data_IF_885732528363
#
_entry.id   IF_885732528363
#
_cell.length_a   1.000
_cell.length_b   1.000
_cell.length_c   1.000
_cell.angle_alpha   90.00
_cell.angle_beta   90.00
_cell.angle_gamma   90.00
#
_symmetry.space_group_name_H-M   'P 1'
#
loop_
_entity.id
_entity.type
_entity.pdbx_description
1 polymer ?
#
# COMPACT_ATOMS: atom_id res chain seq x y z
N UNK A 1 4.64 -5.21 15.79
CA UNK A 1 3.77 -5.28 15.04
C UNK A 1 2.27 -4.87 15.69
N UNK A 2 1.41 -4.71 14.92
CA UNK A 2 -0.27 -4.62 15.12
C UNK A 2 -0.40 -5.69 14.92
N UNK A 3 -2.17 -5.96 16.21
CA UNK A 3 -2.51 -7.06 16.35
C UNK A 3 -2.59 -7.70 15.04
N UNK A 4 -3.22 -9.05 14.76
CA UNK A 4 -3.57 -9.76 13.68
C UNK A 4 -4.96 -9.34 12.55
N UNK A 5 -5.99 -8.99 13.51
CA UNK A 5 -7.14 -8.39 13.37
C UNK A 5 -7.45 -7.18 12.87
N UNK A 6 -6.25 -6.60 12.70
CA UNK A 6 -6.50 -5.17 12.07
C UNK A 6 -5.17 -4.45 10.97
N UNK A 7 -4.69 -6.12 10.91
CA UNK A 7 -3.37 -5.58 9.72
C UNK A 7 -4.10 -5.17 8.47
N UNK A 8 -5.24 -6.27 7.89
CA UNK A 8 -6.01 -6.10 6.64
C UNK A 8 -6.02 -4.40 6.37
N UNK A 9 -6.93 -3.95 7.64
CA UNK A 9 -7.34 -2.53 7.90
C UNK A 9 -6.53 -1.59 7.37
N UNK A 10 -4.94 -1.78 8.62
CA UNK A 10 -4.21 -0.84 7.71
C UNK A 10 -3.53 -1.49 6.62
N UNK A 11 -3.11 -1.88 6.45
CA UNK A 11 -3.31 -2.63 4.62
C UNK A 11 -3.85 -1.52 3.67
N UNK A 12 -5.26 -1.84 3.54
CA UNK A 12 -5.95 -1.26 2.49
C UNK A 12 -6.05 0.47 3.02
N UNK A 13 -5.49 0.66 4.17
CA UNK A 13 -5.70 2.47 4.54
C UNK A 13 -4.63 3.22 3.94
N UNK A 14 -3.27 2.29 3.99
CA UNK A 14 -1.62 2.62 3.44
C UNK A 14 -1.49 2.21 1.98
N UNK A 15 -2.15 1.50 1.46
CA UNK A 15 -2.53 1.59 -0.08
C UNK A 15 -3.48 2.33 -0.50
N UNK A 16 -4.34 2.84 0.06
CA UNK A 16 -5.44 3.84 -0.57
C UNK A 16 -4.62 4.88 -0.53
N UNK A 17 -3.72 5.49 0.71
CA UNK A 17 -2.51 6.85 0.82
C UNK A 17 -1.87 6.66 -0.54
N UNK A 18 -1.20 5.78 -0.76
CA UNK A 18 -0.58 6.06 -1.93
C UNK A 18 -1.16 6.15 -3.08
N UNK A 19 -2.38 5.59 -3.67
CA UNK A 19 -3.00 5.51 -4.44
C UNK A 19 -3.04 7.46 -4.52
N UNK A 20 -4.22 7.94 -3.75
CA UNK A 20 -4.78 9.13 -3.20
C UNK A 20 -4.09 10.16 -3.11
N UNK A 21 -2.42 9.79 -3.08
CA UNK A 21 -1.49 11.09 -2.67
C UNK A 21 0.00 10.46 -3.53
N UNK A 22 -0.71 11.01 -4.66
CA UNK A 22 0.84 10.72 -5.83
C UNK A 22 1.25 11.86 -5.97
N UNK A 23 1.04 13.22 -5.51
CA UNK A 23 1.59 14.76 -5.62
C UNK A 23 1.29 15.58 -6.28
N UNK A 24 0.18 14.87 -7.28
CA UNK A 24 -0.18 15.73 -8.70
C UNK A 24 -1.48 16.73 -8.08
N UNK A 25 -2.09 16.42 -7.23
CA UNK A 25 -3.14 17.64 -6.46
C UNK A 25 -2.47 19.16 -6.47
N UNK A 26 -1.51 19.47 -6.82
CA UNK A 26 -0.90 20.66 -6.28
C UNK A 26 0.45 20.80 -5.04
N UNK A 27 0.89 22.30 -5.09
CA UNK A 27 2.44 22.22 -4.96
C UNK A 27 2.30 21.54 -2.99
N UNK A 28 1.40 21.25 -2.74
CA UNK A 28 1.33 21.33 -0.75
C UNK A 28 1.11 19.46 -0.70
N UNK A 29 0.96 18.78 -1.95
CA UNK A 29 0.25 17.13 -1.99
C UNK A 29 1.40 16.42 -1.94
N UNK A 30 1.80 15.54 -0.83
CA UNK A 30 3.36 14.96 -0.68
C UNK A 30 2.61 13.23 -1.94
N UNK A 31 3.60 13.22 -2.29
CA UNK A 31 3.92 12.12 -3.45
C UNK A 31 4.09 10.76 -2.32
N UNK A 32 3.22 9.87 -1.65
CA UNK A 32 3.31 8.93 -0.69
C UNK A 32 3.67 8.11 -1.25
N UNK A 33 4.68 7.31 -1.29
CA UNK A 33 5.25 5.43 -1.36
C UNK A 33 5.06 4.48 -0.66
N UNK A 34 4.61 3.39 -1.32
CA UNK A 34 4.56 2.34 -0.72
C UNK A 34 6.14 1.64 -1.19
N UNK A 35 7.04 1.00 -0.83
CA UNK A 35 7.79 0.19 -1.26
C UNK A 35 8.88 -0.19 -0.06
N UNK A 36 9.12 -1.43 -0.63
CA UNK A 36 10.46 -2.01 0.29
C UNK A 36 11.71 -1.97 -0.16
N UNK A 37 11.78 -0.33 -0.67
CA UNK A 37 13.01 0.04 -0.42
C UNK A 37 13.31 1.58 -0.41
N UNK A 38 13.03 1.85 1.40
CA UNK A 38 12.60 3.17 1.26
C UNK A 38 13.68 3.86 0.99
N UNK A 39 14.07 5.13 0.66
CA UNK A 39 14.79 5.93 0.59
C UNK A 39 15.27 7.16 1.20
N UNK A 40 14.31 7.88 1.67
CA UNK A 40 14.03 8.75 2.49
C UNK A 40 13.70 8.54 4.06
N UNK A 41 14.06 9.74 4.71
CA UNK A 41 14.36 9.59 6.32
C UNK A 41 13.99 10.78 7.07
N UNK A 42 13.17 10.96 7.88
CA UNK A 42 13.48 12.09 8.58
C UNK A 42 12.08 12.91 8.27
N UNK A 43 11.85 14.39 8.48
CA UNK A 43 10.88 15.28 8.58
C UNK A 43 10.81 15.69 7.16
N UNK A 44 9.47 15.55 6.37
CA UNK A 44 8.88 15.11 5.17
C UNK A 44 9.33 13.89 4.32
N UNK A 45 9.35 13.14 5.09
CA UNK A 45 9.96 11.44 4.26
C UNK A 45 8.46 11.17 4.02
N UNK A 46 8.20 10.82 2.59
CA UNK A 46 7.09 10.20 2.18
C UNK A 46 6.82 8.77 1.92
N UNK A 47 7.95 8.27 2.04
CA UNK A 47 7.69 6.58 1.93
C UNK A 47 7.17 6.06 3.27
N UNK A 48 6.18 5.15 3.22
CA UNK A 48 5.12 4.93 4.30
C UNK A 48 5.16 3.47 4.60
N UNK A 49 5.76 3.00 3.94
CA UNK A 49 5.93 1.12 4.67
C UNK A 49 5.96 0.11 3.52
N UNK A 50 7.07 -1.11 4.03
CA UNK A 50 7.08 -2.20 3.13
C UNK A 50 6.20 -2.55 2.03
N UNK A 51 5.91 -2.46 1.31
CA UNK A 51 4.71 -3.02 0.40
C UNK A 51 4.57 -4.01 0.27
N UNK A 52 5.46 -4.82 0.43
CA UNK A 52 5.65 -6.38 0.52
C UNK A 52 4.55 -7.13 1.95
N UNK A 53 5.15 -6.17 3.37
CA UNK A 53 4.17 -6.63 4.05
C UNK A 53 2.57 -6.37 3.89
N UNK A 54 2.58 -4.92 3.76
CA UNK A 54 1.51 -5.14 3.19
C UNK A 54 0.34 -5.41 2.57
N UNK A 55 0.90 -6.62 1.48
CA UNK A 55 0.19 -6.82 0.32
C UNK A 55 -0.02 -8.57 0.98
N UNK A 56 0.57 -8.66 2.47
CA UNK A 56 1.08 -9.85 3.09
C UNK A 56 -0.27 -9.67 3.87
N UNK A 57 -0.74 -8.80 4.51
CA UNK A 57 -1.36 -7.76 5.48
C UNK A 57 -2.43 -8.30 4.91
N UNK A 58 -3.15 -7.64 3.76
CA UNK A 58 -4.26 -7.35 2.82
C UNK A 58 -4.57 -8.88 2.76
N UNK A 59 -4.12 -9.77 2.21
CA UNK A 59 -4.34 -10.87 2.19
C UNK A 59 -4.47 -12.28 2.92
N UNK A 60 -4.04 -11.76 4.34
CA UNK A 60 -4.22 -12.88 5.17
C UNK A 60 -4.95 -12.21 6.40
N UNK A 61 -6.20 -10.80 5.97
CA UNK A 61 -6.94 -10.34 7.19
C UNK A 61 -7.93 -9.65 5.98
N UNK A 62 -8.53 -10.77 5.12
CA UNK A 62 -10.26 -9.74 4.46
C UNK A 62 -10.93 -8.82 4.91
N UNK A 63 -11.47 -7.80 4.35
CA UNK A 63 -12.57 -7.26 4.71
C UNK A 63 -13.35 -7.50 5.48
N UNK A 64 -13.86 -7.01 6.50
CA UNK A 64 -14.85 -7.68 7.22
C UNK A 64 -16.40 -6.55 7.10
N UNK A 65 -17.42 -6.86 8.22
CA UNK A 65 -18.27 -5.62 8.46
C UNK A 65 -18.37 -4.36 8.83
N UNK A 66 -17.30 -4.69 10.60
CA UNK A 66 -17.16 -3.34 10.41
C UNK A 66 -16.58 -2.29 10.06
N UNK A 67 -15.39 -2.63 9.11
CA UNK A 67 -14.37 -2.38 8.36
C UNK A 67 -15.45 -1.42 7.37
N UNK A 68 -16.33 -2.09 6.59
CA UNK A 68 -17.19 -1.37 5.52
C UNK A 68 -17.95 -0.38 6.01
N UNK A 69 -18.55 -0.87 7.29
CA UNK A 69 -19.43 -0.15 8.01
C UNK A 69 -18.62 1.44 8.75
N UNK A 70 -17.37 1.37 8.84
CA UNK A 70 -16.75 2.59 9.20
C UNK A 70 -16.36 3.49 7.82
N UNK A 71 -15.88 3.16 6.66
CA UNK A 71 -15.34 3.23 5.00
C UNK A 71 -16.68 4.18 4.51
N UNK A 72 -17.84 3.43 5.19
CA UNK A 72 -19.27 4.63 4.66
C UNK A 72 -19.53 5.46 5.64
N UNK A 73 -19.07 5.09 7.05
CA UNK A 73 -19.71 6.36 8.18
C UNK A 73 -18.33 7.41 7.69
N UNK A 74 -17.13 7.35 7.20
CA UNK A 74 -16.31 8.37 6.87
C UNK A 74 -16.29 8.72 5.87
N UNK A 75 -17.29 8.07 4.75
CA UNK A 75 -17.61 9.07 3.51
C UNK A 75 -18.26 9.70 3.57
N UNK A 76 -19.63 9.20 4.41
CA UNK A 76 -21.00 10.05 4.30
C UNK A 76 -20.64 10.84 5.24
N UNK A 77 -20.17 11.45 6.53
CA UNK A 77 -19.96 12.24 7.26
C UNK A 77 -18.96 13.21 7.51
N UNK A 78 -17.78 12.70 6.80
CA UNK A 78 -16.39 14.15 7.15
C UNK A 78 -15.81 14.26 5.68
N UNK A 79 -15.24 13.03 4.58
CA UNK A 79 -14.80 12.92 3.65
C UNK A 79 -14.83 13.58 2.30
N UNK A 80 -16.19 12.70 2.07
CA UNK A 80 -16.76 12.17 0.42
C UNK A 80 -15.98 11.65 -0.17
N UNK A 81 -15.16 10.80 0.11
CA UNK A 81 -14.32 9.72 -0.76
C UNK A 81 -14.63 8.16 0.21
N UNK A 82 -14.57 7.29 -0.71
CA UNK A 82 -14.63 6.13 0.14
C UNK A 82 -13.29 5.71 -0.06
N UNK A 83 -12.48 4.80 0.57
CA UNK A 83 -11.12 3.82 0.30
C UNK A 83 -12.00 2.54 -0.42
N UNK A 84 -11.45 2.38 -2.08
CA UNK A 84 -11.48 1.68 -3.11
C UNK A 84 -11.22 0.14 -2.53
N UNK A 85 -10.48 0.24 -1.95
CA UNK A 85 -9.94 -1.30 -1.52
C UNK A 85 -10.73 -2.24 0.07
N UNK A 86 -11.68 -1.22 0.31
CA UNK A 86 -12.14 -1.74 1.29
C UNK A 86 -13.83 -1.97 0.47
N UNK A 87 -13.93 -1.78 -0.88
CA UNK A 87 -15.04 -1.70 -1.45
C UNK A 87 -14.89 -2.82 -2.32
N UNK A 88 -13.81 -3.07 -3.33
CA UNK A 88 -13.33 -3.90 -4.16
C UNK A 88 -11.21 -4.03 -3.58
N UNK A 89 -11.54 -5.26 -3.06
CA UNK A 89 -10.46 -5.54 -2.13
C UNK A 89 -9.39 -6.33 -3.52
N UNK A 90 -10.22 -6.74 -4.41
CA UNK A 90 -9.07 -7.65 -5.45
C UNK A 90 -8.69 -6.23 -6.38
N UNK A 91 -9.05 -4.64 -6.50
CA UNK A 91 -8.29 -3.97 -6.53
C UNK A 91 -6.71 -3.69 -6.50
N UNK A 92 -6.17 -4.42 -4.71
CA UNK A 92 -4.98 -4.31 -4.32
C UNK A 92 -4.14 -4.94 -5.14
N UNK A 93 -4.53 -6.35 -5.83
CA UNK A 93 -3.76 -7.18 -6.75
C UNK A 93 -3.53 -6.44 -8.10
N UNK A 94 -4.35 -6.27 -8.67
CA UNK A 94 -4.35 -5.44 -9.65
C UNK A 94 -3.32 -4.25 -10.14
N UNK A 95 -3.32 -3.21 -8.75
CA UNK A 95 -2.83 -2.30 -8.72
C UNK A 95 -1.56 -2.00 -8.37
N UNK A 96 -1.33 -2.96 -7.27
CA UNK A 96 0.38 -3.71 -6.70
C UNK A 96 0.78 -5.03 -6.75
N UNK A 97 0.05 -5.80 -7.80
CA UNK A 97 0.72 -7.15 -7.57
C UNK A 97 -0.02 -8.27 -6.19
N UNK A 98 0.53 -9.34 -6.26
CA UNK A 98 0.09 -10.32 -5.54
C UNK A 98 1.52 -10.25 -4.45
N UNK A 99 0.88 -10.55 -3.55
CA UNK A 99 2.00 -10.91 -1.98
C UNK A 99 3.32 -11.92 -2.65
N UNK A 100 4.07 -11.05 -2.34
CA UNK A 100 5.75 -11.93 -2.76
C UNK A 100 5.19 -13.22 -2.27
N UNK A 101 5.57 -14.37 -2.51
CA UNK A 101 5.27 -15.85 -1.63
C UNK A 101 6.56 -15.68 -1.25
N UNK A 102 6.74 -15.46 0.41
CA UNK A 102 8.04 -15.86 1.40
C UNK A 102 9.34 -17.23 0.70
N UNK A 103 9.97 -16.92 -0.03
CA UNK A 103 10.30 -18.11 -0.57
C UNK A 103 11.66 -18.71 0.56
N UNK A 104 11.70 -18.14 1.64
CA UNK A 104 11.88 -18.49 3.32
C UNK A 104 11.15 -17.67 4.25
N UNK A 105 10.90 -19.28 5.16
CA UNK A 105 9.92 -18.46 6.68
C UNK A 105 11.08 -17.62 7.60
N UNK A 106 12.47 -17.81 7.20
CA UNK A 106 13.32 -17.50 8.07
C UNK A 106 13.84 -15.72 7.64
N UNK A 107 13.41 -15.57 6.47
CA UNK A 107 13.56 -14.15 6.15
C UNK A 107 12.87 -13.48 5.62
N UNK A 108 13.08 -12.32 6.62
CA UNK A 108 12.41 -11.05 6.16
C UNK A 108 13.46 -10.64 4.72
N UNK A 109 13.52 -11.28 3.70
CA UNK A 109 14.12 -10.91 2.10
C UNK A 109 12.86 -10.11 1.75
N UNK A 110 12.68 -8.95 1.86
CA UNK A 110 12.88 -7.74 0.84
C UNK A 110 14.05 -7.83 -0.23
N UNK A 111 13.28 -8.66 -1.31
CA UNK A 111 14.52 -8.57 -2.66
C UNK A 111 15.36 -7.36 -2.40
N UNK A 112 16.50 -7.58 -2.39
CA UNK A 112 17.14 -5.93 -1.51
C UNK A 112 16.94 -5.14 -2.13
N UNK A 113 17.51 -3.74 -1.44
CA UNK A 113 17.31 -2.77 -2.49
C UNK A 113 18.79 -2.43 -3.17
N UNK A 114 19.44 -3.48 -3.47
CA UNK A 114 20.45 -3.15 -3.81
C UNK A 114 20.34 -2.57 -5.70
N UNK A 115 20.74 -1.67 -5.64
CA UNK A 115 21.24 -1.29 -6.96
C UNK A 115 22.08 -2.13 -8.03
N UNK A 116 21.92 -2.77 -8.73
CA UNK A 116 22.25 -3.44 -9.70
C UNK A 116 22.01 -2.75 -10.94
N UNK A 117 23.12 -2.36 -11.60
CA UNK A 117 23.16 -1.46 -12.92
C UNK A 117 22.34 -3.14 -13.93
N UNK A 118 21.70 -3.63 -13.90
CA UNK A 118 20.58 -4.53 -14.93
C UNK A 118 19.75 -3.52 -15.47
N UNK A 119 20.00 -3.59 -16.60
CA UNK A 119 18.61 -3.13 -17.70
C UNK A 119 17.31 -4.42 -17.16
N UNK A 120 16.31 -3.73 -16.84
CA UNK A 120 15.11 -4.48 -17.75
C UNK A 120 14.70 -5.41 -15.98
N UNK A 121 14.38 -4.93 -15.10
CA UNK A 121 13.63 -5.25 -14.54
C UNK A 121 12.98 -4.11 -13.37
N UNK A 122 12.49 -3.14 -14.24
CA UNK A 122 11.90 -2.06 -13.05
C UNK A 122 10.21 -2.53 -12.32
N UNK A 123 10.22 -2.32 -11.44
CA UNK A 123 9.06 -2.51 -10.39
C UNK A 123 8.00 -1.84 -11.34
N UNK A 124 6.74 -2.85 -11.80
CA UNK A 124 6.29 -2.34 -12.91
C UNK A 124 5.12 -1.38 -12.27
N UNK A 125 5.39 -0.01 -11.65
CA UNK A 125 4.95 1.20 -11.73
C UNK A 125 4.80 1.38 -12.90
N UNK A 126 3.18 0.42 -13.50
CA UNK A 126 2.29 0.84 -15.03
C UNK A 126 2.83 2.21 -15.22
N UNK A 127 3.37 2.29 -16.27
CA UNK A 127 3.46 3.79 -17.09
C UNK A 127 1.94 3.51 -17.76
N UNK A 128 1.48 4.86 -17.06
CA UNK A 128 0.09 5.09 -17.48
C UNK A 128 -0.86 5.21 -15.87
N UNK A 129 -0.51 5.79 -15.48
CA UNK A 129 -1.78 5.93 -14.06
C UNK A 129 -2.62 6.50 -14.38
N UNK A 130 -3.56 5.70 -15.25
CA UNK A 130 -4.68 6.08 -16.33
C UNK A 130 -4.68 6.65 -17.68
#
# INVERSE_FOLDING_TARGET
MPPANMRGDLARALLYMDVRYDGDEGENVPDLVLTDCPSDSGEGATNMGFLSDLLRWHASDPVDNQERIRNEKICSRYQGNRNMFVDFPEMVEKIFGEPAVAIDKTAHVYPGCFSEHHEGVGGLRINSKY
#
